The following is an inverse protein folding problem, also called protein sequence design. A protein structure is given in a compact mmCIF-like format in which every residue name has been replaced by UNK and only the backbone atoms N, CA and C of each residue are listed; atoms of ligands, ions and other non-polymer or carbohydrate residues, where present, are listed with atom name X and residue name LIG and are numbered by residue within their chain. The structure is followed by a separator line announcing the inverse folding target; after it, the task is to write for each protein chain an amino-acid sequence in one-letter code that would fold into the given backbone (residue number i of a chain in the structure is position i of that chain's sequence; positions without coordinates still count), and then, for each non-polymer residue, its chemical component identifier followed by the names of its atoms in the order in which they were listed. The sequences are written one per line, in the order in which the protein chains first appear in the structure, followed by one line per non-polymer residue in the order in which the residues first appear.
data_IF_746715319020
#
_entry.id   IF_746715319020
#
_cell.length_a   1.000
_cell.length_b   1.000
_cell.length_c   1.000
_cell.angle_alpha   90.00
_cell.angle_beta   90.00
_cell.angle_gamma   90.00
#
_symmetry.space_group_name_H-M   'P 1'
#
loop_
_entity.id
_entity.type
_entity.pdbx_description
1 polymer ?
#
# COMPACT_ATOMS: atom_id res chain seq x y z
N UNK A 1 -8.79 -8.71 14.51
CA UNK A 1 -7.95 -8.58 13.79
C UNK A 1 -7.04 -7.08 14.03
N UNK A 2 -5.62 -7.52 14.17
CA UNK A 2 -5.04 -6.17 13.93
C UNK A 2 -4.18 -6.04 12.89
N UNK A 3 -3.74 -4.90 12.15
CA UNK A 3 -3.06 -4.66 10.51
C UNK A 3 -1.68 -4.24 11.03
N UNK A 4 -1.55 -4.41 12.55
CA UNK A 4 0.14 -4.01 13.12
C UNK A 4 1.23 -5.24 12.15
N UNK A 5 2.23 -4.05 11.83
CA UNK A 5 3.03 -4.38 10.52
C UNK A 5 2.81 -5.37 9.33
N UNK A 6 1.41 -5.23 8.74
CA UNK A 6 0.50 -6.40 7.71
C UNK A 6 -0.26 -5.68 6.81
N UNK A 7 0.31 -4.08 6.59
CA UNK A 7 -0.07 -3.18 5.52
C UNK A 7 0.55 -3.70 4.43
N UNK A 8 -0.86 -3.90 3.44
CA UNK A 8 -0.20 -3.87 1.85
C UNK A 8 -0.58 -3.04 0.86
N UNK A 9 -0.01 -3.04 0.21
CA UNK A 9 0.08 -1.77 -1.38
C UNK A 9 -0.99 -2.56 -2.35
N UNK A 10 -1.76 -1.83 -2.79
CA UNK A 10 -2.67 -2.59 -3.73
C UNK A 10 -3.83 -3.49 -3.39
N UNK A 11 -4.25 -4.04 -4.29
CA UNK A 11 -4.83 -5.17 -3.60
C UNK A 11 -4.64 -6.33 -3.57
N UNK A 12 -4.85 -7.08 -2.16
CA UNK A 12 -3.93 -8.52 -2.06
C UNK A 12 -4.99 -9.27 -0.95
N UNK A 13 -5.33 -10.57 -1.80
CA UNK A 13 -6.24 -11.52 -0.81
C UNK A 13 -5.42 -12.07 0.34
N UNK A 14 -3.85 -12.44 -0.21
CA UNK A 14 -3.09 -13.03 0.62
C UNK A 14 -3.12 -11.96 2.32
N UNK A 15 -3.50 -10.72 2.22
CA UNK A 15 -2.92 -9.95 2.86
C UNK A 15 -4.18 -9.62 3.73
N UNK A 16 -4.31 -10.48 4.93
CA UNK A 16 -5.53 -10.93 6.34
C UNK A 16 -4.87 -11.00 7.37
N UNK A 17 -6.11 -10.60 8.15
CA UNK A 17 -6.12 -10.59 9.74
C UNK A 17 -7.36 -11.49 10.08
N UNK A 18 -6.85 -12.32 11.23
CA UNK A 18 -8.19 -12.87 11.97
C UNK A 18 -9.15 -11.93 12.76
N UNK A 19 -10.38 -11.51 11.83
CA UNK A 19 -11.56 -10.85 12.80
C UNK A 19 -12.04 -11.24 14.15
N UNK A 20 -12.76 -10.58 14.77
CA UNK A 20 -13.14 -11.08 16.07
C UNK A 20 -14.54 -11.45 15.99
N UNK A 21 -15.00 -11.21 15.15
CA UNK A 21 -16.38 -11.97 14.23
C UNK A 21 -16.08 -13.39 14.00
N UNK A 22 -14.99 -13.92 13.97
CA UNK A 22 -15.25 -15.19 13.45
C UNK A 22 -14.35 -15.35 11.10
N UNK A 23 -14.90 -13.55 10.92
CA UNK A 23 -14.62 -12.99 9.54
C UNK A 23 -13.29 -12.78 9.09
N UNK A 24 -12.25 -13.19 8.62
CA UNK A 24 -10.96 -12.71 7.53
C UNK A 24 -11.35 -11.14 7.31
N UNK A 25 -10.52 -10.03 7.96
CA UNK A 25 -10.32 -8.99 7.52
C UNK A 25 -9.43 -8.48 6.58
N UNK A 26 -9.12 -7.35 5.76
CA UNK A 26 -8.03 -7.36 4.97
C UNK A 26 -7.37 -6.20 5.73
N UNK A 27 -6.21 -5.74 5.15
CA UNK A 27 -5.27 -5.06 5.68
C UNK A 27 -4.21 -4.30 4.22
N UNK A 28 -5.17 -4.33 3.15
CA UNK A 28 -4.70 -4.09 2.08
C UNK A 28 -5.11 -2.77 1.58
N UNK A 29 -4.83 -1.69 0.65
CA UNK A 29 -5.59 -0.79 0.10
C UNK A 29 -6.92 -0.83 -0.86
N UNK A 30 -7.67 -1.83 -0.85
CA UNK A 30 -8.18 -2.10 -1.83
C UNK A 30 -9.63 -2.66 -0.49
N UNK A 31 -9.33 -3.05 0.79
CA UNK A 31 -10.32 -3.03 1.48
C UNK A 31 -11.36 -1.92 1.78
N UNK A 32 -10.72 -0.89 1.35
CA UNK A 32 -11.91 0.61 1.59
C UNK A 32 -12.90 0.30 0.83
N UNK A 33 -12.47 -0.15 -0.36
CA UNK A 33 -13.65 -0.16 -1.73
C UNK A 33 -14.79 -1.29 -1.10
N UNK A 34 -14.14 -2.75 -0.67
CA UNK A 34 -14.62 -3.76 0.14
C UNK A 34 -15.66 -3.51 1.09
N UNK A 35 -14.69 -2.91 1.61
CA UNK A 35 -15.96 -2.34 3.51
C UNK A 35 -15.45 -3.71 4.15
N UNK A 36 -14.29 -4.65 4.22
CA UNK A 36 -14.13 -5.41 4.63
C UNK A 36 -12.17 -5.04 5.69
N UNK A 37 -11.99 -4.06 5.87
CA UNK A 37 -10.98 -3.93 6.48
C UNK A 37 -10.94 -3.91 8.00
N UNK A 38 -9.52 -4.38 8.13
CA UNK A 38 -9.60 -4.39 9.95
C UNK A 38 -10.27 -3.41 10.68
N UNK A 39 -10.25 -3.24 12.46
CA UNK A 39 -10.74 -1.97 12.75
C UNK A 39 -9.62 -1.04 13.00
N UNK A 40 -8.82 -1.67 13.09
CA UNK A 40 -7.06 -0.91 13.31
C UNK A 40 -6.64 -0.05 11.53
N UNK A 41 -7.10 -0.46 10.97
CA UNK A 41 -6.83 -0.21 9.32
C UNK A 41 -6.46 1.06 8.82
N UNK A 42 -6.98 2.24 9.51
CA UNK A 42 -6.96 3.55 9.33
C UNK A 42 -5.96 3.97 10.03
N UNK A 43 -5.67 3.43 11.74
CA UNK A 43 -5.10 4.08 12.37
C UNK A 43 -3.42 3.25 12.50
N UNK A 44 -3.32 2.01 11.80
CA UNK A 44 -1.85 1.38 11.40
C UNK A 44 -1.25 1.80 10.39
N UNK A 45 -2.18 1.66 8.77
CA UNK A 45 -2.03 1.27 7.65
C UNK A 45 -2.29 2.80 7.03
N UNK A 46 -3.15 3.63 6.55
CA UNK A 46 -3.65 4.37 6.40
C UNK A 46 -2.90 6.03 6.78
N UNK A 47 -2.05 5.82 7.65
CA UNK A 47 -1.28 7.00 7.90
C UNK A 47 0.52 6.78 7.70
N UNK A 48 0.14 4.91 7.32
CA UNK A 48 1.83 4.78 7.05
C UNK A 48 1.71 4.96 5.18
N UNK A 49 0.53 5.18 4.65
CA UNK A 49 -0.05 5.42 2.80
C UNK A 49 1.02 6.93 2.93
N UNK A 50 2.06 6.80 3.28
CA UNK A 50 3.03 8.56 2.84
C UNK A 50 3.23 7.99 1.64
N UNK A 51 2.46 9.53 0.67
CA UNK A 51 2.89 9.10 -0.75
C UNK A 51 3.98 8.78 -0.93
N UNK A 52 4.57 8.07 -1.78
CA UNK A 52 5.86 7.66 -2.35
C UNK A 52 6.39 9.21 -2.84
N UNK A 53 7.54 10.11 -2.45
CA UNK A 53 8.04 10.96 -2.90
C UNK A 53 8.85 10.70 -4.17
N UNK A 54 8.40 11.45 -4.98
CA UNK A 54 9.51 11.06 -6.27
C UNK A 54 10.82 12.07 -5.76
N UNK A 55 11.55 11.13 -5.84
CA UNK A 55 13.43 11.82 -5.60
C UNK A 55 14.00 12.77 -6.91
N UNK A 56 15.18 13.12 -6.39
CA UNK A 56 15.08 14.73 -7.58
C UNK A 56 15.57 13.60 -9.13
N UNK A 57 15.69 14.33 -10.13
CA UNK A 57 15.97 13.98 -11.43
C UNK A 57 17.37 13.64 -11.48
N UNK A 58 17.87 12.37 -11.68
CA UNK A 58 19.08 11.98 -12.15
C UNK A 58 19.78 13.16 -13.06
N UNK A 59 20.94 13.05 -13.30
CA UNK A 59 21.78 13.81 -14.33
C UNK A 59 21.10 13.53 -16.01
N UNK A 60 21.01 14.73 -16.92
CA UNK A 60 20.41 14.60 -18.65
C UNK A 60 21.68 13.21 -19.02
N UNK A 61 21.32 11.90 -19.73
CA UNK A 61 22.06 11.28 -20.04
C UNK A 61 22.93 12.07 -21.12
N UNK A 62 24.08 11.53 -21.84
CA UNK A 62 24.26 12.24 -23.11
C UNK A 62 23.71 11.88 -24.19
N UNK A 63 23.50 12.66 -25.68
CA UNK A 63 23.02 12.56 -26.50
C UNK A 63 22.77 10.99 -26.94
N UNK A 64 21.88 10.55 -27.16
CA UNK A 64 21.45 9.00 -28.36
C UNK A 64 21.66 9.08 -29.69
N UNK A 65 22.20 9.97 -30.20
CA UNK A 65 22.89 9.65 -31.81
C UNK A 65 23.35 11.47 -31.89
N UNK A 66 24.22 11.06 -32.50
CA UNK A 66 25.04 12.36 -33.18
C UNK A 66 24.31 12.59 -34.72
N UNK A 67 23.96 13.69 -35.03
CA UNK A 67 23.55 14.26 -36.02
C UNK A 67 24.71 15.36 -36.32
N UNK A 68 24.76 14.82 -37.93
CA UNK A 68 25.81 16.21 -38.54
C UNK A 68 26.53 15.34 -39.55
#
# INVERSE_FOLDING_TARGET
GSCRQRCCPGRNNACWAPGALRARCYCDSYCQRTGDCCRDYLATCRRAAVGCAVGPWGPWSGCSSRCG
#
